data_IF_724522452019
#
_entry.id   IF_724522452019
#
_cell.length_a   1.000
_cell.length_b   1.000
_cell.length_c   1.000
_cell.angle_alpha   90.00
_cell.angle_beta   90.00
_cell.angle_gamma   90.00
#
_symmetry.space_group_name_H-M   'P 1'
#
loop_
_entity.id
_entity.type
_entity.pdbx_description
1 polymer ?
#
# COMPACT_ATOMS: atom_id res chain seq x y z
N UNK A 1 4.67 -4.22 15.10
CA UNK A 1 5.30 -3.15 13.71
C UNK A 1 6.03 -4.20 12.89
N UNK A 2 5.62 -4.27 11.89
CA UNK A 2 6.75 -5.34 11.11
C UNK A 2 8.15 -5.39 11.17
N UNK A 3 8.56 -4.28 11.19
CA UNK A 3 10.24 -4.41 10.97
C UNK A 3 10.95 -4.30 12.61
N UNK A 4 9.89 -4.01 13.29
CA UNK A 4 10.77 -4.05 14.48
C UNK A 4 10.24 -5.24 15.28
N UNK A 5 9.58 -6.61 14.08
CA UNK A 5 9.77 -7.56 15.09
C UNK A 5 10.66 -8.42 14.70
N UNK A 6 10.80 -9.24 16.39
CA UNK A 6 11.78 -10.42 16.11
C UNK A 6 12.56 -11.32 15.38
N UNK A 7 11.38 -11.38 14.51
CA UNK A 7 11.35 -12.26 13.99
C UNK A 7 11.96 -12.30 12.13
N UNK A 8 11.73 -10.71 11.84
CA UNK A 8 11.50 -9.84 10.80
C UNK A 8 12.99 -9.58 10.82
N UNK A 9 13.44 -8.94 11.91
CA UNK A 9 14.64 -8.27 12.52
C UNK A 9 15.59 -9.44 12.19
N UNK A 10 15.56 -10.52 12.92
CA UNK A 10 16.65 -11.67 12.47
C UNK A 10 16.89 -11.76 11.05
N UNK A 11 15.28 -12.07 10.02
CA UNK A 11 15.56 -12.79 9.01
C UNK A 11 16.72 -10.97 7.83
N UNK A 12 16.38 -9.79 8.08
CA UNK A 12 16.54 -8.71 8.02
C UNK A 12 18.34 -8.65 8.33
N UNK A 13 19.10 -8.80 9.19
CA UNK A 13 20.17 -9.28 9.60
C UNK A 13 20.61 -10.35 8.81
N UNK A 14 20.50 -11.60 9.25
CA UNK A 14 21.49 -12.58 8.38
C UNK A 14 20.77 -12.89 7.15
N UNK A 15 19.76 -12.54 6.18
CA UNK A 15 19.84 -13.08 5.05
C UNK A 15 19.85 -11.93 4.19
N UNK A 16 19.35 -10.62 4.01
CA UNK A 16 19.33 -9.54 3.55
C UNK A 16 20.27 -8.49 3.62
N UNK A 17 20.79 -7.46 2.87
CA UNK A 17 20.96 -6.51 3.33
C UNK A 17 20.15 -4.81 3.37
N UNK A 18 19.33 -4.93 4.78
CA UNK A 18 18.19 -3.51 3.99
C UNK A 18 18.82 -2.46 3.61
N UNK A 19 18.06 -1.45 3.08
CA UNK A 19 18.04 -0.42 2.30
C UNK A 19 17.13 0.70 2.19
N UNK A 20 17.13 1.83 2.79
CA UNK A 20 15.85 2.61 2.48
C UNK A 20 16.27 4.08 1.48
N UNK A 21 15.12 4.42 0.65
CA UNK A 21 14.94 5.31 -0.11
C UNK A 21 13.91 5.91 -0.20
N UNK A 22 13.96 6.90 0.49
CA UNK A 22 12.55 8.02 0.43
C UNK A 22 12.75 8.02 -1.67
N UNK A 23 11.22 7.42 -2.09
CA UNK A 23 10.83 8.14 -3.56
C UNK A 23 10.09 9.07 -4.17
N UNK A 24 9.29 9.51 -3.17
CA UNK A 24 8.29 11.22 -3.73
C UNK A 24 8.50 11.50 -2.23
N UNK A 25 8.16 13.25 -2.31
CA UNK A 25 7.69 13.98 -1.28
C UNK A 25 6.41 13.64 -1.30
N UNK A 26 6.03 13.67 0.47
CA UNK A 26 4.90 13.72 0.54
C UNK A 26 3.78 14.49 0.99
N UNK A 27 2.56 14.89 0.69
CA UNK A 27 1.90 16.10 1.20
C UNK A 27 1.54 16.48 2.50
N UNK A 28 1.44 17.17 3.21
CA UNK A 28 1.95 17.58 4.30
C UNK A 28 0.27 18.43 4.70
N UNK A 29 -0.81 17.82 5.39
CA UNK A 29 -1.40 18.64 5.47
C UNK A 29 -1.38 19.12 7.26
N UNK A 30 -1.36 20.18 7.28
CA UNK A 30 -1.75 21.14 8.57
C UNK A 30 -2.73 21.79 8.60
N UNK A 31 -3.73 21.26 9.76
CA UNK A 31 -4.78 21.79 10.47
C UNK A 31 -5.16 22.45 11.73
N UNK A 32 -4.90 24.08 11.71
CA UNK A 32 -5.23 24.88 12.78
C UNK A 32 -6.41 25.06 13.62
N UNK A 33 -6.72 24.57 14.55
CA UNK A 33 -8.69 24.59 14.96
C UNK A 33 -8.76 25.80 15.50
N UNK A 34 -7.98 26.75 15.74
CA UNK A 34 -8.39 28.39 16.18
C UNK A 34 -8.15 28.18 17.25
N UNK A 35 -7.74 27.38 18.09
CA UNK A 35 -7.27 27.22 19.51
C UNK A 35 -5.53 27.33 19.83
N UNK A 36 -5.21 27.42 18.85
CA UNK A 36 -3.31 26.97 18.59
C UNK A 36 -3.11 25.65 18.68
N UNK A 37 -3.99 24.72 18.68
CA UNK A 37 -3.86 23.11 18.08
C UNK A 37 -3.62 23.11 16.87
N UNK A 38 -2.82 22.60 16.64
CA UNK A 38 -2.26 22.01 15.27
C UNK A 38 -2.54 20.69 14.85
N UNK A 39 -3.05 19.70 14.21
CA UNK A 39 -3.24 18.63 13.60
C UNK A 39 -1.73 18.55 12.08
N UNK A 40 -0.78 17.99 12.21
CA UNK A 40 -0.21 17.39 10.94
C UNK A 40 -0.15 16.28 10.84
N UNK A 41 -0.49 16.25 9.44
CA UNK A 41 -0.26 14.71 8.89
C UNK A 41 -0.02 14.81 7.25
N UNK A 42 0.79 13.70 6.98
CA UNK A 42 0.66 13.30 5.48
C UNK A 42 0.05 12.62 5.41
N UNK A 43 -0.11 12.85 3.96
CA UNK A 43 -1.19 12.27 3.12
C UNK A 43 -0.39 11.49 1.72
N UNK A 44 -1.23 10.64 1.83
CA UNK A 44 -0.78 9.35 0.22
C UNK A 44 0.52 8.68 -0.08
N UNK A 45 1.09 8.36 2.05
CA UNK A 45 2.48 8.20 2.06
C UNK A 45 2.44 6.41 2.07
N UNK A 46 2.96 5.56 1.34
CA UNK A 46 2.92 4.61 0.97
C UNK A 46 4.35 3.81 1.06
N UNK A 47 4.35 2.70 0.85
CA UNK A 47 5.78 1.61 1.65
C UNK A 47 5.98 0.79 0.19
N UNK A 48 6.96 0.54 -0.33
CA UNK A 48 6.79 -0.97 -0.93
C UNK A 48 8.24 -1.46 -0.32
N UNK A 49 8.33 -2.78 0.03
CA UNK A 49 9.56 -3.43 0.47
C UNK A 49 9.94 -4.55 -1.11
N UNK A 50 11.39 -3.97 -1.32
CA UNK A 50 11.67 -4.79 -2.85
C UNK A 50 13.00 -5.48 -2.23
N UNK A 51 12.81 -6.87 -2.75
CA UNK A 51 13.71 -8.05 -2.77
C UNK A 51 14.57 -8.49 -4.53
N UNK A 52 15.62 -7.74 -3.54
CA UNK A 52 16.81 -7.84 -5.15
C UNK A 52 17.34 -8.59 -4.93
N UNK A 53 18.06 -8.66 -6.13
CA UNK A 53 19.57 -8.84 -6.30
C UNK A 53 20.52 -8.29 -6.26
N UNK A 54 21.75 -8.54 -5.98
CA UNK A 54 22.83 -7.47 -6.09
C UNK A 54 23.18 -6.77 -7.45
N UNK A 55 23.09 -7.06 -8.33
CA UNK A 55 22.93 -6.34 -9.81
C UNK A 55 21.96 -5.51 -9.83
N UNK A 56 20.47 -5.51 -8.72
CA UNK A 56 19.34 -4.64 -9.21
C UNK A 56 18.42 -5.30 -10.02
N UNK A 57 18.47 -6.51 -10.20
CA UNK A 57 17.46 -7.31 -10.46
C UNK A 57 16.23 -7.53 -9.56
N UNK A 58 15.10 -7.77 -9.64
CA UNK A 58 14.23 -7.46 -8.74
C UNK A 58 13.54 -8.60 -8.58
N UNK A 59 13.42 -9.52 -7.61
CA UNK A 59 13.60 -10.70 -7.17
C UNK A 59 11.90 -10.60 -6.90
N UNK A 60 11.22 -9.87 -6.01
CA UNK A 60 9.93 -9.70 -5.53
C UNK A 60 9.78 -8.43 -4.64
N UNK A 61 7.82 -7.90 -5.19
CA UNK A 61 7.87 -6.48 -4.42
C UNK A 61 6.55 -6.77 -3.26
N UNK A 62 6.67 -6.24 -2.00
CA UNK A 62 6.02 -6.14 -1.38
C UNK A 62 5.22 -4.73 -0.66
N UNK A 63 4.15 -4.70 -1.87
CA UNK A 63 3.29 -2.96 -1.81
C UNK A 63 2.64 -2.93 -0.57
N UNK A 64 2.31 -2.02 0.27
CA UNK A 64 1.49 -1.86 1.33
C UNK A 64 1.94 -2.05 2.46
N UNK A 65 1.09 -1.73 3.81
CA UNK A 65 1.69 -2.68 4.63
C UNK A 65 1.18 -4.43 5.08
N UNK A 66 2.23 -4.30 5.99
CA UNK A 66 2.32 -6.09 6.34
C UNK A 66 2.09 -6.26 7.49
N UNK A 67 1.42 -7.66 8.57
CA UNK A 67 2.18 -8.10 9.03
C UNK A 67 3.00 -9.08 9.44
N UNK A 68 3.78 -9.39 10.49
CA UNK A 68 4.74 -10.28 10.60
C UNK A 68 4.95 -11.99 9.77
N UNK A 69 2.98 -11.96 10.34
CA UNK A 69 2.57 -13.15 9.92
C UNK A 69 2.22 -13.44 8.77
N UNK A 70 1.72 -12.08 7.82
CA UNK A 70 1.54 -12.34 6.28
C UNK A 70 2.76 -12.14 5.99
N UNK A 71 3.88 -11.41 5.82
CA UNK A 71 5.12 -10.89 5.23
C UNK A 71 6.01 -12.40 5.25
N UNK A 72 6.38 -12.96 6.70
CA UNK A 72 7.46 -14.24 6.64
C UNK A 72 7.23 -14.88 5.32
N UNK A 73 5.71 -15.61 5.36
CA UNK A 73 5.93 -16.87 4.45
C UNK A 73 6.14 -16.22 2.93
N UNK A 74 5.67 -15.11 2.61
CA UNK A 74 6.03 -14.82 1.45
C UNK A 74 7.52 -13.99 0.91
N UNK A 75 8.22 -13.48 1.99
CA UNK A 75 9.76 -13.05 1.96
C UNK A 75 10.29 -14.67 1.51
N UNK A 76 9.79 -15.65 2.66
CA UNK A 76 10.44 -17.24 2.61
C UNK A 76 10.35 -17.70 1.32
N UNK A 77 9.03 -17.89 0.65
CA UNK A 77 8.74 -18.11 -0.29
C UNK A 77 9.22 -17.47 -1.37
N UNK A 78 9.82 -16.39 -1.56
CA UNK A 78 10.44 -15.54 -2.56
C UNK A 78 12.12 -15.78 -2.60
N UNK A 79 12.75 -16.14 -1.18
CA UNK A 79 14.06 -16.19 -1.07
C UNK A 79 14.08 -17.69 -1.65
N UNK A 80 13.45 -18.34 -1.69
CA UNK A 80 13.50 -19.69 -1.52
C UNK A 80 13.27 -20.32 -3.38
N UNK A 81 12.77 -19.51 -4.12
CA UNK A 81 12.41 -19.50 -5.47
C UNK A 81 13.60 -19.05 -6.12
N UNK A 82 14.12 -17.86 -5.09
CA UNK A 82 15.15 -17.21 -5.94
C UNK A 82 16.18 -18.04 -6.09
N UNK A 83 16.69 -19.10 -4.55
CA UNK A 83 17.41 -19.78 -4.38
C UNK A 83 17.45 -21.05 -5.35
N UNK A 84 16.37 -21.55 -5.74
CA UNK A 84 15.83 -22.29 -7.00
C UNK A 84 16.10 -22.28 -7.85
N UNK A 85 15.98 -21.48 -8.60
CA UNK A 85 16.08 -20.83 -9.67
C UNK A 85 17.58 -20.42 -9.99
N UNK A 86 18.74 -19.82 -9.12
CA UNK A 86 20.05 -19.98 -8.79
C UNK A 86 20.74 -21.64 -9.53
N UNK A 87 20.40 -22.03 -8.68
CA UNK A 87 20.89 -23.65 -8.63
C UNK A 87 20.73 -24.28 -9.76
N UNK A 88 19.50 -24.35 -10.81
CA UNK A 88 18.67 -24.63 -11.90
C UNK A 88 19.39 -23.83 -12.75
N UNK A 89 20.30 -22.94 -13.12
CA UNK A 89 20.48 -22.12 -14.31
C UNK A 89 19.68 -21.29 -14.06
N UNK A 90 18.65 -21.20 -13.93
CA UNK A 90 17.23 -20.40 -14.50
C UNK A 90 17.73 -18.75 -14.34
N UNK A 91 17.82 -18.02 -15.56
CA UNK A 91 18.14 -16.40 -15.13
C UNK A 91 16.93 -15.79 -15.46
N UNK A 92 15.49 -16.37 -14.96
CA UNK A 92 14.43 -15.92 -14.98
C UNK A 92 13.42 -16.31 -13.89
N UNK A 93 12.52 -15.43 -12.62
CA UNK A 93 11.74 -15.75 -12.29
C UNK A 93 9.97 -15.98 -12.56
N UNK A 94 10.20 -15.70 -13.81
CA UNK A 94 9.05 -15.34 -14.61
C UNK A 94 7.64 -16.82 -14.54
N UNK A 95 8.27 -17.60 -14.20
CA UNK A 95 7.34 -19.06 -13.85
C UNK A 95 6.40 -19.22 -12.31
N UNK A 96 7.90 -18.87 -11.95
CA UNK A 96 7.53 -17.97 -10.56
C UNK A 96 6.25 -17.13 -10.08
N UNK A 97 6.14 -16.46 -11.11
CA UNK A 97 4.97 -15.65 -10.44
C UNK A 97 4.08 -15.88 -11.29
N UNK A 98 3.98 -16.57 -12.54
CA UNK A 98 3.15 -16.91 -13.15
C UNK A 98 1.98 -18.22 -12.43
N UNK A 99 2.83 -18.73 -11.70
CA UNK A 99 1.47 -19.53 -11.06
C UNK A 99 1.02 -19.02 -9.84
N UNK A 100 1.44 -17.54 -9.82
CA UNK A 100 0.51 -17.17 -8.68
C UNK A 100 -0.15 -16.07 -8.57
N UNK A 101 -0.37 -16.01 -9.69
CA UNK A 101 -1.19 -14.35 -10.83
C UNK A 101 -2.48 -14.87 -10.13
N UNK A 102 -2.74 -16.29 -10.01
CA UNK A 102 -4.74 -16.37 -9.68
C UNK A 102 -5.99 -15.42 -10.57
N UNK A 103 -7.01 -15.51 -10.80
CA UNK A 103 -7.93 -15.23 -11.39
C UNK A 103 -7.80 -13.57 -11.13
N UNK A 104 -8.11 -12.79 -12.76
CA UNK A 104 -8.19 -11.54 -12.93
C UNK A 104 -9.06 -10.73 -11.71
N UNK A 105 -8.85 -9.85 -11.03
CA UNK A 105 -9.26 -9.02 -9.92
C UNK A 105 -10.38 -7.76 -10.38
N UNK A 106 -11.50 -7.79 -9.64
CA UNK A 106 -12.44 -6.89 -10.27
C UNK A 106 -13.23 -5.95 -9.24
N UNK A 107 -12.73 -4.93 -8.84
CA UNK A 107 -13.06 -3.45 -7.77
C UNK A 107 -12.76 -4.49 -6.07
N UNK A 108 -11.45 -4.81 -6.54
CA UNK A 108 -10.80 -5.24 -5.16
C UNK A 108 -10.52 -3.81 -4.16
N UNK A 109 -10.57 -3.65 -3.21
CA UNK A 109 -10.52 -2.88 -1.94
C UNK A 109 -9.22 -2.81 -1.43
N UNK A 110 -8.28 -1.87 -1.92
CA UNK A 110 -7.34 -2.24 -0.48
C UNK A 110 -7.18 -0.36 0.09
N UNK A 111 -6.10 -0.78 0.70
CA UNK A 111 -5.95 0.79 1.67
C UNK A 111 -6.98 0.76 2.86
N UNK A 112 -7.30 -0.47 3.67
CA UNK A 112 -8.66 -0.17 4.65
C UNK A 112 -7.50 0.12 5.83
N UNK A 113 -6.50 0.29 6.21
CA UNK A 113 -5.93 1.09 7.49
C UNK A 113 -5.93 2.46 7.02
N UNK A 114 -5.27 2.77 5.82
CA UNK A 114 -5.54 4.25 5.81
C UNK A 114 -6.65 4.71 5.21
N UNK A 115 -7.69 4.50 5.05
CA UNK A 115 -8.85 4.90 5.23
C UNK A 115 -9.49 5.58 6.32
N UNK A 116 -9.24 4.74 7.82
CA UNK A 116 -9.11 5.14 8.83
C UNK A 116 -8.98 6.63 9.33
N UNK A 117 -7.85 6.80 8.60
CA UNK A 117 -7.13 8.23 8.59
C UNK A 117 -7.50 9.77 8.03
N UNK A 118 -7.25 9.08 6.26
CA UNK A 118 -7.08 9.93 5.37
C UNK A 118 -9.12 10.22 5.43
N UNK A 119 -9.61 9.80 4.83
CA UNK A 119 -11.42 9.47 4.88
C UNK A 119 -11.89 11.03 5.55
N UNK A 120 -11.59 10.96 7.04
CA UNK A 120 -11.84 11.71 7.50
C UNK A 120 -11.52 13.21 6.98
N UNK A 121 -10.38 13.16 6.80
CA UNK A 121 -9.89 14.54 6.84
C UNK A 121 -10.17 14.72 4.73
N UNK A 122 -10.28 14.23 4.33
CA UNK A 122 -10.69 14.24 3.07
C UNK A 122 -12.66 15.02 3.05
N UNK A 123 -13.36 14.13 3.77
CA UNK A 123 -14.73 14.70 4.32
C UNK A 123 -14.47 16.09 4.65
N UNK A 124 -13.80 16.70 5.93
CA UNK A 124 -13.63 17.92 5.77
C UNK A 124 -13.23 18.93 4.32
N UNK A 125 -12.30 18.29 3.88
CA UNK A 125 -11.53 19.28 2.48
C UNK A 125 -13.50 19.05 1.88
N UNK A 126 -13.86 18.34 1.36
CA UNK A 126 -15.11 18.31 0.40
C UNK A 126 -16.14 18.92 0.87
N UNK A 127 -16.76 19.28 2.27
CA UNK A 127 -17.88 19.47 2.62
C UNK A 127 -18.00 21.64 2.05
N UNK A 128 -16.67 21.94 0.74
CA UNK A 128 -16.78 23.16 0.99
C UNK A 128 -16.93 23.40 -0.47
N UNK A 129 -16.98 22.37 -1.32
CA UNK A 129 -17.06 22.44 -2.56
C UNK A 129 -18.15 21.24 -2.84
N UNK A 130 -19.03 21.85 -4.00
CA UNK A 130 -20.34 20.81 -4.64
C UNK A 130 -19.86 18.99 -4.33
N UNK A 131 -20.23 18.05 -3.99
CA UNK A 131 -19.97 17.03 -3.85
C UNK A 131 -20.33 16.31 -5.20
N UNK A 132 -19.04 16.42 -5.93
CA UNK A 132 -18.52 15.23 -6.74
C UNK A 132 -18.50 13.93 -5.94
N UNK A 133 -19.86 13.49 -6.26
CA UNK A 133 -19.53 11.80 -5.29
C UNK A 133 -18.38 10.70 -6.36
N UNK A 134 -17.02 11.40 -6.33
CA UNK A 134 -15.83 10.64 -6.87
C UNK A 134 -16.61 8.99 -6.48
N UNK A 135 -16.99 8.78 -8.05
CA UNK A 135 -17.25 6.58 -7.68
C UNK A 135 -15.91 6.60 -7.54
N UNK A 136 -15.70 5.48 -6.83
CA UNK A 136 -14.03 5.05 -6.97
C UNK A 136 -14.09 3.94 -8.09
N UNK A 137 -13.31 4.70 -9.05
CA UNK A 137 -13.12 3.91 -10.08
C UNK A 137 -12.05 3.09 -10.27
N UNK A 138 -12.41 1.42 -10.63
CA UNK A 138 -10.65 0.08 -10.76
C UNK A 138 -9.77 0.92 -11.57
N UNK A 139 -8.64 1.04 -10.50
CA UNK A 139 -7.29 1.24 -11.51
C UNK A 139 -6.83 -0.17 -12.49
N UNK A 140 -5.52 0.27 -13.06
CA UNK A 140 -5.55 -0.68 -14.52
C UNK A 140 -5.40 -1.92 -14.13
N UNK A 141 -5.62 -2.37 -12.38
CA UNK A 141 -5.56 -4.28 -12.35
C UNK A 141 -6.33 -4.33 -11.54
N UNK A 142 -7.85 -3.61 -11.53
CA UNK A 142 -8.89 -3.42 -10.61
C UNK A 142 -9.10 -3.74 -9.30
N UNK A 143 -8.05 -2.59 -8.59
CA UNK A 143 -7.99 -2.39 -7.46
C UNK A 143 -8.50 -1.28 -7.37
N UNK A 144 -9.03 -1.11 -6.12
CA UNK A 144 -9.89 0.30 -5.36
C UNK A 144 -9.43 1.05 -4.46
N UNK A 145 -8.36 1.85 -4.08
CA UNK A 145 -8.17 2.80 -3.01
C UNK A 145 -9.16 3.41 -2.38
N UNK A 146 -9.36 2.79 -1.31
CA UNK A 146 -10.35 3.07 -0.70
C UNK A 146 -10.46 4.46 0.46
N UNK A 147 -8.78 4.72 0.69
CA UNK A 147 -8.41 5.80 1.24
C UNK A 147 -8.71 7.27 0.80
N UNK A 148 -9.10 7.15 -0.74
CA UNK A 148 -8.92 8.72 -1.28
C UNK A 148 -10.78 8.97 -1.42
N UNK A 149 -11.69 8.16 -0.45
CA UNK A 149 -13.05 8.42 -0.18
C UNK A 149 -13.35 9.27 0.63
N UNK A 150 -14.33 10.20 0.71
CA UNK A 150 -14.51 10.82 1.85
C UNK A 150 -15.82 10.21 2.76
N UNK A 151 -15.48 10.32 3.92
CA UNK A 151 -15.74 9.54 5.00
C UNK A 151 -16.01 10.35 6.54
N UNK A 152 -16.75 10.22 7.11
CA UNK A 152 -17.02 10.49 8.26
C UNK A 152 -16.35 9.74 9.23
N UNK A 153 -15.57 10.44 10.46
CA UNK A 153 -14.82 9.54 10.91
C UNK A 153 -16.19 8.61 11.84
N UNK A 154 -17.44 8.90 12.22
CA UNK A 154 -18.22 8.42 13.33
C UNK A 154 -19.01 6.92 11.86
N UNK A 155 -18.52 7.31 10.45
CA UNK A 155 -19.32 6.45 9.46
C UNK A 155 -18.07 5.45 9.32
N UNK A 156 -16.74 5.49 9.45
CA UNK A 156 -15.71 4.53 9.10
C UNK A 156 -15.86 3.78 11.06
N UNK A 157 -16.02 4.57 12.23
CA UNK A 157 -15.98 3.64 12.84
C UNK A 157 -16.77 2.75 13.08
N UNK A 158 -18.07 2.84 12.19
CA UNK A 158 -18.81 2.39 12.60
C UNK A 158 -18.98 0.95 11.65
N UNK A 159 -18.46 0.93 10.65
CA UNK A 159 -18.16 -0.02 9.87
C UNK A 159 -16.77 -0.77 10.09
N UNK A 160 -15.75 -0.10 10.56
CA UNK A 160 -15.14 -1.15 11.63
C UNK A 160 -15.22 -1.77 12.33
N UNK A 161 -16.25 -1.25 13.61
CA UNK A 161 -17.03 -2.11 14.66
C UNK A 161 -17.48 -3.30 14.16
N UNK A 162 -18.14 -3.13 13.14
CA UNK A 162 -19.37 -4.01 12.17
C UNK A 162 -18.63 -5.81 12.83
N UNK A 163 -19.65 -6.64 13.54
CA UNK A 163 -19.14 -8.04 14.07
C UNK A 163 -17.89 -7.37 15.11
N UNK A 164 -17.63 -6.99 15.57
CA UNK A 164 -16.96 -6.69 16.85
C UNK A 164 -17.80 -6.89 18.50
N UNK A 165 -17.63 -7.56 19.11
CA UNK A 165 -17.88 -7.22 20.28
C UNK A 165 -17.96 -6.16 20.97
N UNK A 166 -18.28 -5.62 21.50
CA UNK A 166 -18.44 -3.97 22.65
C UNK A 166 -17.00 -3.97 23.01
N UNK A 167 -16.92 -4.50 24.06
CA UNK A 167 -15.57 -4.72 24.98
C UNK A 167 -14.02 -4.58 24.03
N UNK A 168 -14.29 -4.78 22.50
CA UNK A 168 -13.50 -4.70 21.46
C UNK A 168 -13.18 -3.43 20.87
N UNK A 169 -14.12 -2.62 20.91
CA UNK A 169 -14.33 -1.69 19.94
C UNK A 169 -13.64 -0.56 20.48
N UNK A 170 -12.30 -0.69 21.14
CA UNK A 170 -11.44 0.64 21.65
C UNK A 170 -11.17 1.06 19.93
N UNK A 171 -10.72 2.26 20.25
CA UNK A 171 -9.42 2.94 18.87
C UNK A 171 -8.52 2.21 18.25
N UNK A 172 -7.91 1.82 19.30
CA UNK A 172 -6.27 1.12 19.21
C UNK A 172 -6.56 -0.47 18.79
N UNK A 173 -8.06 -0.99 19.03
CA UNK A 173 -8.24 -2.43 19.10
C UNK A 173 -8.65 -2.21 17.45
N UNK A 174 -9.88 -1.33 16.68
CA UNK A 174 -10.12 -1.46 15.52
C UNK A 174 -8.70 -1.09 14.27
N UNK A 175 -8.50 0.26 14.80
CA UNK A 175 -6.99 0.69 14.59
C UNK A 175 -5.93 -0.91 14.34
N UNK A 176 -5.78 -1.99 15.16
CA UNK A 176 -4.79 -3.36 14.96
C UNK A 176 -5.40 -3.63 13.93
N UNK A 177 -7.00 -3.81 14.49
CA UNK A 177 -8.00 -5.06 13.26
C UNK A 177 -7.94 -4.19 12.22
N UNK A 178 -7.63 -3.43 11.55
CA UNK A 178 -7.62 -2.77 10.23
C UNK A 178 -6.31 -2.73 9.43
N UNK A 179 -4.90 -2.91 10.53
CA UNK A 179 -3.79 -2.99 9.80
C UNK A 179 -3.77 -4.44 9.38
N UNK A 180 -4.45 -5.31 10.48
CA UNK A 180 -4.60 -6.96 10.15
C UNK A 180 -5.27 -6.88 9.02
N UNK A 181 -6.17 -6.35 8.95
CA UNK A 181 -6.96 -6.47 7.28
C UNK A 181 -5.94 -6.29 6.20
N UNK A 182 -5.82 -5.11 5.93
CA UNK A 182 -4.90 -4.65 5.36
C UNK A 182 -3.61 -5.00 4.39
N UNK A 183 -2.92 -6.13 5.90
CA UNK A 183 -1.97 -7.05 5.34
C UNK A 183 -1.94 -8.25 4.85
N UNK A 184 -3.62 -8.81 5.33
CA UNK A 184 -4.22 -10.16 4.41
C UNK A 184 -4.53 -9.55 2.85
N UNK A 185 -5.15 -8.24 2.42
CA UNK A 185 -5.84 -7.99 1.45
C UNK A 185 -4.21 -7.89 0.66
N UNK A 186 -3.08 -7.44 1.37
CA UNK A 186 -1.71 -6.99 0.17
C UNK A 186 -1.28 -8.23 0.14
N UNK A 187 -1.42 -8.98 0.97
CA UNK A 187 -0.94 -10.38 0.68
C UNK A 187 -1.47 -11.10 -0.03
N UNK A 188 -2.41 -11.19 -0.26
CA UNK A 188 -3.92 -12.48 -1.30
C UNK A 188 -3.94 -11.58 -2.77
N UNK A 189 -4.64 -10.06 -2.30
CA UNK A 189 -4.92 -9.04 -3.74
C UNK A 189 -4.05 -8.78 -4.65
N UNK A 190 -3.48 -7.58 -3.65
CA UNK A 190 -2.13 -6.79 -4.23
C UNK A 190 -1.06 -7.86 -4.38
N UNK A 191 -0.15 -8.51 -4.04
CA UNK A 191 0.45 -9.51 -4.51
C UNK A 191 0.09 -10.15 -5.45
N UNK A 192 -1.10 -10.57 -6.17
CA UNK A 192 -1.40 -11.35 -6.88
C UNK A 192 -1.19 -10.32 -8.45
N UNK A 193 -1.55 -9.00 -8.58
CA UNK A 193 -1.17 -7.76 -9.44
C UNK A 193 0.54 -7.94 -9.50
N UNK A 194 1.12 -7.76 -8.02
CA UNK A 194 2.46 -8.10 -8.59
C UNK A 194 3.09 -9.19 -9.26
N UNK A 195 2.73 -10.22 -8.60
CA UNK A 195 2.79 -11.47 -9.54
C UNK A 195 2.79 -11.62 -10.82
N UNK A 196 1.65 -11.06 -11.30
CA UNK A 196 0.98 -10.61 -12.61
C UNK A 196 2.32 -9.89 -13.17
N UNK A 197 2.32 -8.75 -12.55
CA UNK A 197 3.51 -8.03 -13.12
C UNK A 197 5.17 -8.12 -13.66
N UNK A 198 5.53 -8.87 -12.39
CA UNK A 198 6.32 -10.07 -12.58
C UNK A 198 7.14 -10.80 -13.58
N UNK A 199 5.78 -11.48 -14.03
CA UNK A 199 5.64 -12.77 -14.95
C UNK A 199 5.69 -12.03 -16.46
N UNK A 200 5.31 -10.83 -16.32
CA UNK A 200 5.74 -10.66 -17.53
C UNK A 200 7.19 -9.86 -18.00
N UNK A 201 8.14 -9.78 -16.88
CA UNK A 201 9.06 -9.22 -17.18
C UNK A 201 10.22 -10.74 -17.17
N UNK A 202 11.03 -10.44 -18.10
CA UNK A 202 12.26 -11.46 -18.21
C UNK A 202 13.36 -11.33 -16.61
N UNK A 203 14.00 -10.15 -16.50
CA UNK A 203 14.87 -9.39 -15.69
C UNK A 203 14.34 -8.01 -15.32
N UNK A 204 13.10 -7.57 -14.86
CA UNK A 204 13.09 -6.66 -14.41
C UNK A 204 13.81 -5.91 -13.46
N UNK A 205 14.59 -4.47 -13.51
CA UNK A 205 14.85 -3.73 -12.78
C UNK A 205 14.20 -3.20 -12.02
N UNK A 206 14.78 -2.52 -10.78
CA UNK A 206 13.84 -1.87 -9.57
C UNK A 206 13.03 -0.30 -10.88
N UNK A 207 13.86 0.40 -11.59
CA UNK A 207 13.48 1.64 -12.26
C UNK A 207 12.13 1.13 -12.91
N UNK A 208 12.09 0.12 -14.14
CA UNK A 208 11.25 -0.76 -15.03
C UNK A 208 9.69 -0.59 -13.71
N UNK A 209 10.07 -0.96 -12.91
CA UNK A 209 8.31 -1.43 -11.75
C UNK A 209 7.79 -0.60 -10.78
N UNK A 210 9.00 0.34 -10.39
CA UNK A 210 8.66 1.23 -9.22
C UNK A 210 7.58 2.21 -9.95
N UNK A 211 7.69 3.04 -11.11
CA UNK A 211 6.44 3.75 -11.44
C UNK A 211 5.22 2.69 -11.65
N UNK A 212 4.89 1.85 -12.45
CA UNK A 212 3.89 0.88 -12.60
C UNK A 212 3.55 0.99 -11.39
N UNK A 213 4.41 -0.13 -10.22
CA UNK A 213 3.89 -0.34 -8.70
C UNK A 213 3.31 0.68 -7.95
N UNK A 214 4.03 1.79 -7.99
CA UNK A 214 3.56 3.20 -7.38
C UNK A 214 2.35 3.83 -7.87
N UNK A 215 1.97 3.86 -9.22
CA UNK A 215 1.01 4.41 -10.18
C UNK A 215 -0.39 3.04 -10.13
N UNK A 216 -0.02 2.13 -10.76
CA UNK A 216 -1.03 1.26 -10.72
C UNK A 216 -1.16 0.41 -9.84
N UNK A 217 -0.48 0.04 -8.85
CA UNK A 217 -1.10 -0.98 -6.96
C UNK A 217 -0.94 0.34 -6.52
N UNK A 218 -0.41 1.37 -5.92
CA UNK A 218 -0.85 1.99 -4.75
C UNK A 218 -1.56 3.83 -5.00
N UNK A 219 -1.61 3.91 -6.45
CA UNK A 219 -2.75 4.99 -7.23
C UNK A 219 -1.95 6.28 -6.39
N UNK A 220 -0.35 6.48 -6.61
CA UNK A 220 0.46 7.25 -6.23
C UNK A 220 1.53 7.24 -7.29
N UNK A 221 1.09 8.39 -8.29
CA UNK A 221 1.98 8.67 -9.70
C UNK A 221 3.41 9.34 -8.80
N UNK A 222 4.16 8.49 -8.69
CA UNK A 222 5.44 9.50 -8.67
C UNK A 222 5.81 10.71 -9.19
N UNK A 223 5.34 10.94 -10.25
CA UNK A 223 6.05 11.92 -11.19
C UNK A 223 4.82 12.97 -11.61
N UNK A 224 3.87 13.01 -10.65
CA UNK A 224 2.52 13.94 -10.52
C UNK A 224 3.00 15.12 -9.45
N UNK A 225 2.97 16.08 -9.94
CA UNK A 225 3.60 17.20 -9.07
C UNK A 225 2.52 17.42 -7.57
N UNK A 226 1.50 17.36 -8.12
CA UNK A 226 0.13 17.63 -7.01
C UNK A 226 -0.21 16.48 -6.62
N UNK A 227 0.88 15.53 -6.15
CA UNK A 227 0.45 13.74 -5.59
C UNK A 227 -0.78 13.12 -5.20
N UNK A 228 -1.29 13.59 -6.19
CA UNK A 228 -2.87 12.71 -7.05
C UNK A 228 -3.69 13.43 -6.11
N UNK A 229 -3.33 14.75 -5.54
CA UNK A 229 -4.16 15.87 -4.95
C UNK A 229 -4.74 16.79 -6.29
N UNK A 230 -4.61 16.82 -7.26
CA UNK A 230 -4.73 17.85 -8.87
C UNK A 230 -6.35 17.38 -8.97
N UNK A 231 -7.10 16.66 -8.48
CA UNK A 231 -8.66 16.62 -8.99
C UNK A 231 -9.43 17.48 -7.75
N UNK A 232 -8.53 17.89 -6.62
CA UNK A 232 -9.16 18.49 -5.11
C UNK A 232 -8.47 19.82 -5.34
N UNK A 233 -8.81 20.90 -6.33
CA UNK A 233 -8.97 21.93 -6.66
C UNK A 233 -9.66 22.57 -6.08
N UNK A 234 -9.09 23.15 -4.53
CA UNK A 234 -10.27 23.80 -3.74
C UNK A 234 -9.66 25.16 -4.01
N UNK A 235 -11.38 26.21 -3.85
CA UNK A 235 -10.94 27.54 -3.98
C UNK A 235 -9.71 28.19 -3.54
N UNK A 236 -9.34 28.60 -3.70
CA UNK A 236 -7.55 29.19 -3.68
C UNK A 236 -6.09 28.62 -3.33
N UNK A 237 -6.19 27.56 -4.56
CA UNK A 237 -5.05 26.84 -4.80
C UNK A 237 -4.50 27.93 -5.52
N UNK A 238 -3.25 28.17 -5.65
CA UNK A 238 -2.22 28.78 -6.19
C UNK A 238 -2.21 28.16 -7.46
N UNK A 239 -2.22 29.07 -8.41
CA UNK A 239 -2.18 28.70 -10.01
C UNK A 239 -0.91 28.47 -10.31
#
# INVERSE_FOLDING_TARGET
MLLSDPKVRKLLTNDVVPCWQSVGMNAKVTIELGDGRVIRRTLGGNTVIWLLQADGTVVDAFPGVFTPNDFMPQMREAMLAWKTATVRGARTLAPYHAKRTGPPLRGANISISKRMVEAPVLSILSDSTPKLAVRPQPGPRGLVDVSKQPATGAAIRREAARGVPRSERSPTALGRRSIVRDSAVNATVVRRSVHRLLASFKRPGIGDLRPIVFRDLLHLPLGDPMMGLGDVLVPGTPR
#
